data_IF_611940995685
#
_entry.id   IF_611940995685
#
_cell.length_a   1.000
_cell.length_b   1.000
_cell.length_c   1.000
_cell.angle_alpha   90.00
_cell.angle_beta   90.00
_cell.angle_gamma   90.00
#
_symmetry.space_group_name_H-M   'P 1'
#
loop_
_entity.id
_entity.type
_entity.pdbx_description
1 polymer ?
#
# COMPACT_ATOMS: atom_id res chain seq x y z
N UNK A 1 22.81 -18.10 -67.90
CA UNK A 1 21.10 -18.50 -67.52
C UNK A 1 21.33 -17.95 -66.40
N UNK A 2 21.12 -16.39 -66.45
CA UNK A 2 20.49 -15.55 -64.93
C UNK A 2 18.86 -16.13 -64.38
N UNK A 3 19.05 -16.55 -63.23
CA UNK A 3 17.76 -16.50 -62.65
C UNK A 3 18.09 -15.70 -61.44
N UNK A 4 17.36 -14.38 -61.67
CA UNK A 4 17.12 -13.29 -60.61
C UNK A 4 15.73 -13.06 -60.61
N UNK A 5 14.48 -13.78 -60.27
CA UNK A 5 13.61 -13.29 -60.21
C UNK A 5 12.88 -13.02 -58.60
N UNK A 6 13.38 -12.07 -58.16
CA UNK A 6 12.92 -11.57 -56.92
C UNK A 6 11.07 -11.43 -57.14
N UNK A 7 10.67 -12.34 -56.32
CA UNK A 7 8.90 -12.29 -56.20
C UNK A 7 8.36 -10.80 -55.13
N UNK A 8 7.54 -10.39 -56.28
CA UNK A 8 6.69 -9.27 -55.68
C UNK A 8 6.35 -9.25 -54.23
N UNK A 9 6.77 -10.39 -53.54
CA UNK A 9 6.59 -10.30 -52.12
C UNK A 9 7.63 -10.20 -50.95
N UNK A 10 8.74 -9.92 -51.86
CA UNK A 10 10.13 -9.76 -50.52
C UNK A 10 10.38 -7.96 -51.15
N UNK A 11 9.71 -7.29 -51.90
CA UNK A 11 9.60 -6.09 -51.46
C UNK A 11 8.86 -5.28 -50.74
N UNK A 12 7.70 -5.84 -50.49
CA UNK A 12 6.70 -5.56 -49.44
C UNK A 12 7.18 -4.97 -48.27
N UNK A 13 8.17 -6.55 -48.01
CA UNK A 13 8.42 -6.89 -46.72
C UNK A 13 9.33 -5.76 -46.38
N UNK A 14 10.26 -5.64 -47.26
CA UNK A 14 11.76 -4.64 -47.27
C UNK A 14 11.40 -3.31 -46.99
N UNK A 15 10.19 -3.01 -47.20
CA UNK A 15 9.65 -1.69 -47.61
C UNK A 15 9.33 -1.46 -46.11
N UNK A 16 8.35 -2.77 -45.52
CA UNK A 16 7.99 -2.06 -43.56
C UNK A 16 9.10 -2.41 -42.74
N UNK A 17 10.21 -2.98 -43.23
CA UNK A 17 11.45 -2.74 -42.22
C UNK A 17 12.37 -1.37 -42.24
N UNK A 18 12.02 -0.96 -43.07
CA UNK A 18 12.63 1.05 -43.71
C UNK A 18 11.47 1.95 -42.88
N UNK A 19 10.70 1.32 -42.10
CA UNK A 19 9.47 2.72 -40.90
C UNK A 19 10.33 2.99 -40.03
N UNK A 20 10.90 3.86 -39.36
CA UNK A 20 10.83 4.57 -38.40
C UNK A 20 10.30 3.36 -37.23
N UNK A 21 11.20 3.63 -36.09
CA UNK A 21 10.63 2.35 -35.30
C UNK A 21 9.60 3.14 -34.41
N UNK A 22 9.25 4.70 -34.25
CA UNK A 22 8.07 5.10 -34.08
C UNK A 22 6.80 5.11 -34.79
N UNK A 23 7.35 5.35 -36.41
CA UNK A 23 5.93 4.45 -36.67
C UNK A 23 5.39 3.13 -36.57
N UNK A 24 6.44 2.19 -36.58
CA UNK A 24 5.97 1.02 -36.34
C UNK A 24 5.12 0.53 -34.92
N UNK A 25 5.73 1.14 -33.44
CA UNK A 25 4.93 1.40 -32.44
C UNK A 25 3.55 1.69 -32.38
N UNK A 26 3.33 3.51 -32.91
CA UNK A 26 2.15 3.63 -33.66
C UNK A 26 0.96 2.81 -34.11
N UNK A 27 1.77 1.77 -35.40
CA UNK A 27 0.58 1.32 -35.86
C UNK A 27 0.62 -0.33 -35.12
N UNK A 28 1.59 -0.86 -34.46
CA UNK A 28 1.43 -1.48 -33.83
C UNK A 28 0.22 -1.43 -32.81
N UNK A 29 0.11 -0.45 -31.55
CA UNK A 29 -0.66 0.28 -30.85
C UNK A 29 -2.36 0.50 -31.68
N UNK A 30 -2.24 1.17 -32.44
CA UNK A 30 -3.32 1.61 -33.43
C UNK A 30 -4.08 0.28 -33.82
N UNK A 31 -3.06 -1.20 -34.37
CA UNK A 31 -3.83 -2.05 -34.43
C UNK A 31 -3.86 -2.71 -33.39
N UNK A 32 -3.35 -2.89 -32.22
CA UNK A 32 -3.80 -3.60 -30.66
C UNK A 32 -5.27 -2.64 -30.39
N UNK A 33 -5.38 -1.17 -30.62
CA UNK A 33 -6.79 -0.97 -30.00
C UNK A 33 -8.07 -1.36 -31.02
N UNK A 34 -7.41 -1.40 -32.83
CA UNK A 34 -8.88 -1.61 -33.22
C UNK A 34 -9.07 -3.22 -33.58
N UNK A 35 -8.51 -4.00 -32.95
CA UNK A 35 -8.19 -5.38 -32.70
C UNK A 35 -9.21 -5.43 -31.60
N UNK A 36 -8.81 -4.72 -30.54
CA UNK A 36 -9.93 -4.79 -29.15
C UNK A 36 -10.89 -4.23 -29.46
N UNK A 37 -11.37 -3.12 -30.50
CA UNK A 37 -12.46 -2.96 -30.16
C UNK A 37 -13.22 -3.48 -31.23
N UNK A 38 -12.69 -4.29 -32.46
CA UNK A 38 -13.75 -5.07 -32.93
C UNK A 38 -13.81 -6.55 -32.21
N UNK A 39 -13.25 -6.88 -31.25
CA UNK A 39 -13.32 -7.95 -30.25
C UNK A 39 -14.36 -7.58 -29.05
N UNK A 40 -14.42 -6.45 -29.18
CA UNK A 40 -15.58 -5.81 -28.17
C UNK A 40 -17.08 -6.17 -28.42
N UNK A 41 -17.04 -5.31 -30.11
CA UNK A 41 -18.13 -5.07 -30.87
C UNK A 41 -19.05 -6.78 -31.23
N UNK A 42 -18.37 -8.23 -31.29
CA UNK A 42 -18.13 -9.24 -31.66
C UNK A 42 -18.63 -9.87 -30.19
N UNK A 43 -17.96 -9.76 -29.26
CA UNK A 43 -18.69 -10.18 -28.01
C UNK A 43 -19.75 -9.55 -27.37
N UNK A 44 -21.03 -9.96 -27.43
CA UNK A 44 -22.38 -9.58 -27.46
C UNK A 44 -22.68 -9.29 -26.13
N UNK A 45 -23.60 -8.11 -25.63
CA UNK A 45 -23.85 -7.11 -24.35
C UNK A 45 -23.80 -7.79 -23.21
N UNK A 46 -23.73 -9.07 -23.01
CA UNK A 46 -23.90 -10.05 -22.21
C UNK A 46 -22.95 -10.42 -20.90
N UNK A 47 -22.01 -10.11 -21.53
CA UNK A 47 -21.00 -10.00 -20.27
C UNK A 47 -20.59 -8.89 -19.57
N UNK A 48 -20.61 -8.58 -18.27
CA UNK A 48 -20.72 -7.02 -17.56
C UNK A 48 -19.24 -6.78 -17.90
N UNK A 49 -18.24 -7.65 -17.29
CA UNK A 49 -16.90 -7.27 -17.66
C UNK A 49 -16.61 -6.69 -19.06
N UNK A 50 -17.07 -6.69 -20.52
CA UNK A 50 -16.70 -6.14 -21.94
C UNK A 50 -17.84 -4.94 -21.51
N UNK A 51 -18.22 -4.88 -20.97
CA UNK A 51 -19.57 -3.10 -21.15
C UNK A 51 -18.68 -2.23 -20.35
N UNK A 52 -17.96 -2.47 -18.84
CA UNK A 52 -17.50 -1.67 -18.48
C UNK A 52 -16.21 -1.56 -18.57
N UNK A 53 -15.23 -2.52 -18.66
CA UNK A 53 -13.80 -2.82 -18.81
C UNK A 53 -13.14 -1.95 -19.89
N UNK A 54 -14.09 -2.34 -20.73
CA UNK A 54 -13.31 -2.08 -22.06
C UNK A 54 -13.17 -0.55 -22.80
N UNK A 55 -14.42 -0.02 -22.72
CA UNK A 55 -14.23 1.30 -22.88
C UNK A 55 -13.52 2.22 -21.83
N UNK A 56 -13.08 1.78 -20.51
CA UNK A 56 -12.48 2.39 -19.66
C UNK A 56 -10.90 1.66 -19.71
N UNK A 57 -10.61 0.99 -20.16
CA UNK A 57 -9.42 0.12 -20.86
C UNK A 57 -9.08 1.23 -22.29
N UNK A 58 -9.76 1.68 -23.06
CA UNK A 58 -9.30 2.24 -24.68
C UNK A 58 -9.03 3.68 -23.92
N UNK A 59 -9.56 4.26 -23.04
CA UNK A 59 -9.31 6.25 -22.87
C UNK A 59 -8.05 5.73 -21.88
N UNK A 60 -7.72 4.76 -21.34
CA UNK A 60 -6.37 4.66 -20.60
C UNK A 60 -5.31 4.66 -21.27
N UNK A 61 -5.53 3.38 -22.47
CA UNK A 61 -4.30 3.22 -23.42
C UNK A 61 -4.49 4.80 -24.09
N UNK A 62 -5.36 5.22 -24.45
CA UNK A 62 -5.03 6.69 -25.37
C UNK A 62 -4.06 7.86 -24.12
N UNK A 63 -4.54 8.10 -22.73
CA UNK A 63 -3.84 8.65 -21.72
C UNK A 63 -2.73 7.92 -21.44
N UNK A 64 -2.21 6.75 -21.57
CA UNK A 64 -0.87 6.26 -21.01
C UNK A 64 0.20 6.29 -22.46
N UNK A 65 -0.64 6.30 -23.71
CA UNK A 65 -0.06 6.93 -25.27
C UNK A 65 0.27 8.58 -24.96
N UNK A 66 -0.41 9.03 -24.44
CA UNK A 66 -0.48 10.73 -24.81
C UNK A 66 0.60 10.59 -23.61
N UNK A 67 1.17 10.46 -22.33
CA UNK A 67 1.86 11.08 -21.33
C UNK A 67 2.99 10.35 -21.75
N UNK A 68 3.43 8.86 -22.66
CA UNK A 68 4.48 8.24 -23.08
C UNK A 68 5.05 9.09 -24.26
N UNK A 69 3.93 9.68 -25.13
CA UNK A 69 4.62 10.66 -26.20
C UNK A 69 5.19 11.86 -25.36
N UNK A 70 4.39 12.69 -24.14
CA UNK A 70 4.92 13.69 -23.66
C UNK A 70 6.37 13.55 -22.78
N UNK A 71 6.64 12.47 -22.22
CA UNK A 71 7.42 12.13 -21.84
C UNK A 71 9.06 11.81 -22.58
N UNK A 72 8.47 10.72 -23.42
CA UNK A 72 9.61 10.84 -25.00
C UNK A 72 9.91 12.16 -25.48
N UNK A 73 9.39 12.92 -25.45
CA UNK A 73 9.80 14.77 -26.03
C UNK A 73 10.19 15.17 -24.93
N UNK A 74 10.27 15.17 -23.49
CA UNK A 74 10.88 15.72 -22.47
C UNK A 74 12.12 15.08 -22.49
N UNK A 75 12.03 13.51 -22.45
CA UNK A 75 13.59 13.36 -22.43
C UNK A 75 14.75 13.32 -23.66
N UNK A 76 14.34 13.64 -25.04
CA UNK A 76 14.86 13.28 -26.10
C UNK A 76 15.25 14.93 -26.20
N UNK A 77 14.47 16.28 -25.79
CA UNK A 77 14.50 17.69 -26.18
C UNK A 77 15.93 18.37 -25.40
N UNK A 78 16.90 18.17 -25.34
CA UNK A 78 18.16 18.66 -24.42
C UNK A 78 18.27 20.29 -24.42
N UNK A 79 17.12 21.06 -25.24
CA UNK A 79 17.16 22.50 -25.58
C UNK A 79 15.87 23.15 -24.39
N UNK A 80 15.87 24.01 -24.07
CA UNK A 80 14.86 25.01 -23.02
C UNK A 80 13.49 25.51 -24.01
N UNK A 81 13.99 25.59 -25.28
CA UNK A 81 12.59 25.59 -26.48
C UNK A 81 11.45 24.49 -25.94
N UNK A 82 12.08 23.51 -25.76
CA UNK A 82 10.92 22.18 -25.30
C UNK A 82 10.47 22.25 -24.69
N UNK A 83 10.64 22.36 -23.32
CA UNK A 83 10.47 22.49 -22.18
C UNK A 83 9.01 23.61 -22.27
N UNK A 84 9.08 24.57 -22.80
CA UNK A 84 8.28 25.31 -23.08
C UNK A 84 6.82 24.70 -23.53
N UNK A 85 7.24 23.56 -24.70
CA UNK A 85 6.65 23.06 -26.03
C UNK A 85 5.80 22.36 -25.15
N UNK A 86 6.47 21.12 -24.28
CA UNK A 86 5.93 20.53 -23.34
C UNK A 86 5.08 20.86 -22.37
N UNK A 87 5.21 21.95 -21.53
CA UNK A 87 4.39 23.08 -20.90
C UNK A 87 3.24 23.37 -21.93
N UNK A 88 3.43 23.89 -22.74
CA UNK A 88 2.35 24.38 -23.75
C UNK A 88 1.25 23.45 -23.80
N UNK A 89 1.66 22.01 -24.51
CA UNK A 89 0.84 21.04 -24.51
C UNK A 89 -0.18 20.47 -23.88
N UNK A 90 1.26 20.97 -22.30
CA UNK A 90 0.16 20.25 -20.91
C UNK A 90 -0.92 20.89 -20.40
N UNK A 91 -0.79 22.51 -20.89
CA UNK A 91 -1.32 23.26 -20.39
C UNK A 91 -2.78 23.64 -21.24
N UNK A 92 -2.75 23.10 -22.24
CA UNK A 92 -4.19 23.21 -23.40
C UNK A 92 -4.61 21.88 -23.56
N UNK A 93 -3.74 20.12 -23.24
CA UNK A 93 -4.22 19.28 -23.14
C UNK A 93 -4.85 19.27 -21.70
N UNK A 94 -4.89 19.89 -20.50
CA UNK A 94 -5.48 19.68 -19.61
C UNK A 94 -6.68 20.07 -19.33
N UNK A 95 -6.86 21.65 -19.81
CA UNK A 95 -8.11 22.16 -19.85
C UNK A 95 -8.94 21.63 -20.98
N UNK A 96 -8.73 20.47 -21.90
CA UNK A 96 -9.26 20.57 -23.26
C UNK A 96 -9.61 19.22 -22.59
N UNK A 97 -9.12 18.32 -22.15
CA UNK A 97 -9.70 17.49 -21.13
C UNK A 97 -10.73 17.36 -20.20
N UNK A 98 -10.45 18.18 -19.55
CA UNK A 98 -11.65 18.85 -18.44
C UNK A 98 -12.87 19.36 -19.10
N UNK A 99 -12.63 19.92 -20.04
CA UNK A 99 -13.73 20.50 -20.75
C UNK A 99 -14.35 19.46 -21.54
N UNK A 100 -13.83 18.25 -21.70
CA UNK A 100 -14.63 17.36 -22.27
C UNK A 100 -15.32 16.22 -21.76
N UNK A 101 -16.24 15.56 -22.02
CA UNK A 101 -17.05 14.57 -20.72
C UNK A 101 -16.00 13.34 -20.52
N UNK A 102 -14.75 13.09 -20.96
CA UNK A 102 -13.90 12.21 -21.10
C UNK A 102 -12.90 12.06 -19.62
N UNK A 103 -12.22 13.10 -19.27
CA UNK A 103 -12.25 13.10 -17.69
C UNK A 103 -13.44 12.94 -16.78
N UNK A 104 -14.31 13.21 -16.62
CA UNK A 104 -15.69 13.19 -15.59
C UNK A 104 -15.99 11.53 -16.36
N UNK A 105 -15.67 10.86 -17.24
CA UNK A 105 -15.83 9.67 -17.68
C UNK A 105 -15.12 8.55 -16.69
N UNK A 106 -13.39 9.03 -17.05
CA UNK A 106 -12.28 8.54 -16.72
C UNK A 106 -12.41 8.58 -15.36
N UNK A 107 -13.05 9.75 -14.56
CA UNK A 107 -11.99 9.94 -12.89
C UNK A 107 -13.94 10.12 -12.24
N UNK A 108 -14.47 8.89 -12.05
CA UNK A 108 -15.99 9.75 -11.39
C UNK A 108 -15.66 10.53 -10.41
N UNK A 109 -16.52 11.63 -10.60
CA UNK A 109 -16.09 12.61 -9.57
C UNK A 109 -17.05 11.89 -8.32
N UNK A 110 -16.09 11.20 -7.45
CA UNK A 110 -17.79 10.95 -6.54
C UNK A 110 -17.83 12.00 -5.74
N UNK A 111 -19.40 12.45 -5.61
CA UNK A 111 -20.13 12.94 -4.96
C UNK A 111 -20.18 12.79 -3.58
N UNK A 112 -19.53 13.38 -2.57
CA UNK A 112 -19.83 12.84 -1.03
C UNK A 112 -21.05 12.75 -0.95
N UNK A 113 -21.95 11.54 -0.69
CA UNK A 113 -23.31 11.28 -0.43
C UNK A 113 -23.96 10.38 -0.58
N UNK A 114 -23.65 9.99 -1.39
CA UNK A 114 -24.36 8.24 -1.72
C UNK A 114 -24.03 7.11 -1.47
N UNK A 115 -22.71 6.92 -0.66
CA UNK A 115 -22.67 5.59 0.36
C UNK A 115 -22.97 5.90 1.87
N UNK A 116 -23.52 7.05 2.20
CA UNK A 116 -24.15 7.48 3.91
C UNK A 116 -24.70 6.01 4.33
N UNK A 117 -25.92 5.72 3.18
CA UNK A 117 -26.86 4.78 3.64
C UNK A 117 -25.95 3.20 4.13
N UNK A 118 -24.94 2.84 3.65
CA UNK A 118 -23.98 1.73 4.13
C UNK A 118 -23.38 2.07 5.11
N UNK A 119 -22.76 3.13 5.85
CA UNK A 119 -22.38 3.73 7.28
C UNK A 119 -23.31 4.15 7.80
N UNK A 120 -24.60 4.33 8.02
CA UNK A 120 -25.54 4.87 8.78
C UNK A 120 -26.70 3.91 9.46
N UNK A 121 -26.50 2.28 9.02
CA UNK A 121 -26.79 1.40 9.51
C UNK A 121 -25.94 0.67 10.33
N UNK A 122 -24.54 1.33 10.32
CA UNK A 122 -23.71 0.47 11.58
C UNK A 122 -24.01 2.01 12.79
N UNK A 123 -24.38 2.77 12.97
CA UNK A 123 -23.82 3.45 13.65
C UNK A 123 -25.02 3.49 14.94
N UNK A 124 -25.85 2.54 15.52
CA UNK A 124 -27.04 2.84 16.39
C UNK A 124 -27.52 1.67 16.98
N UNK A 125 -27.27 0.44 16.46
CA UNK A 125 -27.03 -0.57 17.59
C UNK A 125 -25.86 -0.91 18.46
N UNK A 126 -26.43 -0.61 19.79
CA UNK A 126 -25.65 -1.26 20.94
C UNK A 126 -25.08 -2.33 20.51
N UNK A 127 -24.05 -2.79 20.51
CA UNK A 127 -23.75 -4.33 20.04
C UNK A 127 -24.69 -5.26 21.06
N UNK A 128 -25.61 -5.17 21.05
CA UNK A 128 -26.43 -6.37 21.85
C UNK A 128 -24.74 -7.84 21.31
N UNK A 129 -24.63 -7.87 22.58
CA UNK A 129 -23.41 -8.95 22.49
C UNK A 129 -24.19 -10.25 22.35
N UNK A 130 -24.11 -10.93 20.98
CA UNK A 130 -24.55 -12.03 20.92
C UNK A 130 -24.02 -13.15 21.40
N UNK A 131 -25.41 -13.75 22.60
CA UNK A 131 -24.39 -14.77 23.23
C UNK A 131 -24.71 -15.71 22.63
N UNK A 132 -23.09 -16.23 22.31
CA UNK A 132 -23.05 -17.76 21.65
C UNK A 132 -23.42 -18.63 22.15
N UNK A 133 -24.81 -19.20 22.20
CA UNK A 133 -25.19 -19.79 22.47
C UNK A 133 -24.49 -20.95 22.36
N UNK A 134 -24.53 -21.85 23.77
CA UNK A 134 -24.05 -23.19 24.04
C UNK A 134 -23.53 -23.70 22.71
N UNK A 135 -21.92 -23.35 22.57
CA UNK A 135 -21.12 -24.51 21.92
C UNK A 135 -20.59 -24.55 23.18
N UNK A 136 -20.94 -26.45 23.66
CA UNK A 136 -20.86 -27.15 25.00
C UNK A 136 -18.95 -27.42 24.68
N UNK A 137 -17.91 -26.33 25.60
CA UNK A 137 -16.71 -26.74 25.02
C UNK A 137 -16.74 -27.53 26.32
N UNK A 138 -15.75 -28.74 26.50
CA UNK A 138 -15.28 -29.35 26.99
C UNK A 138 -14.97 -28.37 28.25
N UNK A 139 -14.85 -29.48 29.49
CA UNK A 139 -14.67 -28.55 31.37
C UNK A 139 -13.86 -27.71 31.51
N UNK A 140 -12.44 -27.80 30.13
CA UNK A 140 -11.19 -26.97 30.29
C UNK A 140 -11.70 -25.22 29.04
N UNK A 141 -12.54 -25.34 28.63
CA UNK A 141 -13.07 -24.42 27.66
C UNK A 141 -13.87 -23.29 28.63
N UNK A 142 -14.47 -23.89 29.28
CA UNK A 142 -15.47 -22.93 30.70
C UNK A 142 -14.62 -22.44 31.46
N UNK A 143 -13.34 -22.72 31.23
CA UNK A 143 -12.39 -22.29 33.10
C UNK A 143 -11.90 -20.82 31.79
N UNK A 144 -11.35 -20.91 30.43
CA UNK A 144 -10.71 -20.12 29.75
C UNK A 144 -11.58 -18.98 29.59
N UNK A 145 -13.29 -19.29 29.28
CA UNK A 145 -13.98 -18.50 28.74
C UNK A 145 -14.07 -17.53 29.96
N UNK A 146 -14.44 -18.05 31.40
CA UNK A 146 -14.63 -17.66 32.49
C UNK A 146 -13.83 -16.76 32.77
N UNK A 147 -12.46 -17.09 32.70
CA UNK A 147 -11.12 -16.05 32.79
C UNK A 147 -11.22 -14.86 31.99
N UNK A 148 -11.65 -14.87 30.76
CA UNK A 148 -11.56 -14.15 29.74
C UNK A 148 -12.47 -13.06 29.87
N UNK A 149 -13.64 -13.65 30.13
CA UNK A 149 -14.68 -12.85 30.45
C UNK A 149 -14.42 -11.79 31.86
N UNK A 150 -13.73 -12.53 32.48
CA UNK A 150 -13.45 -11.95 34.02
C UNK A 150 -12.54 -10.96 33.80
N UNK A 151 -11.59 -10.76 32.67
CA UNK A 151 -10.49 -10.00 32.16
C UNK A 151 -11.00 -8.96 31.60
N UNK A 152 -11.71 -9.10 30.85
CA UNK A 152 -12.92 -7.84 29.87
C UNK A 152 -13.53 -7.44 30.95
N UNK A 153 -14.30 -8.03 32.05
CA UNK A 153 -15.28 -6.80 33.14
C UNK A 153 -13.95 -6.22 33.61
N UNK A 154 -12.59 -6.68 33.92
CA UNK A 154 -12.12 -6.22 35.26
C UNK A 154 -11.29 -4.94 34.31
N UNK A 155 -10.66 -5.12 33.17
CA UNK A 155 -10.53 -4.32 32.27
C UNK A 155 -11.31 -3.35 31.21
N UNK A 156 -12.51 -3.00 31.66
CA UNK A 156 -13.70 -2.83 30.35
C UNK A 156 -13.13 -1.44 29.97
N UNK A 157 -13.02 -0.72 31.04
CA UNK A 157 -12.47 0.70 31.19
C UNK A 157 -11.45 0.80 30.19
N UNK A 158 -10.35 0.05 30.51
CA UNK A 158 -8.64 0.44 29.42
C UNK A 158 -9.16 -0.02 28.17
N UNK A 159 -10.14 -1.33 28.04
CA UNK A 159 -10.26 -1.29 26.40
C UNK A 159 -11.20 0.06 25.72
N UNK A 160 -12.13 -0.04 26.36
CA UNK A 160 -12.75 1.80 26.03
C UNK A 160 -11.94 2.62 25.95
N UNK A 161 -10.98 2.84 27.00
CA UNK A 161 -10.26 4.29 26.35
C UNK A 161 -9.14 3.56 25.78
N UNK A 162 -8.74 2.58 24.88
CA UNK A 162 -8.25 2.57 23.78
C UNK A 162 -8.36 2.33 22.46
N UNK A 163 -10.09 1.87 22.57
CA UNK A 163 -11.01 1.80 21.38
C UNK A 163 -10.93 3.74 21.10
N UNK A 164 -11.21 4.43 21.97
CA UNK A 164 -11.49 5.40 22.02
C UNK A 164 -10.59 6.33 21.33
N UNK A 165 -9.45 6.28 21.90
CA UNK A 165 -8.16 7.18 21.62
C UNK A 165 -7.45 6.77 20.14
N UNK A 166 -7.47 5.27 19.56
CA UNK A 166 -7.61 4.87 18.91
C UNK A 166 -8.59 5.62 17.35
N UNK A 167 -9.78 5.64 17.86
CA UNK A 167 -10.90 5.80 17.40
C UNK A 167 -10.61 7.46 16.82
N UNK A 168 -10.18 8.28 17.80
CA UNK A 168 -9.79 9.89 17.27
C UNK A 168 -8.84 10.03 16.26
N UNK A 169 -7.75 9.04 16.11
CA UNK A 169 -6.56 8.92 15.91
C UNK A 169 -7.25 8.90 13.91
N UNK A 170 -8.11 7.60 14.35
CA UNK A 170 -8.29 7.32 12.95
C UNK A 170 -9.42 7.71 12.42
N UNK A 171 -10.48 7.89 12.63
CA UNK A 171 -11.59 8.61 12.18
C UNK A 171 -11.50 9.77 11.01
N UNK A 172 -10.60 10.72 12.17
CA UNK A 172 -10.01 11.98 11.01
C UNK A 172 -8.95 11.88 10.17
N UNK A 173 -8.37 10.63 10.21
CA UNK A 173 -7.38 10.41 9.36
C UNK A 173 -7.66 9.96 8.00
N UNK A 174 -9.03 8.95 8.33
CA UNK A 174 -9.66 8.28 6.93
C UNK A 174 -10.70 9.03 6.60
N UNK A 175 -11.26 9.82 7.11
CA UNK A 175 -11.64 11.57 6.61
C UNK A 175 -11.01 12.18 5.83
N UNK A 176 -10.32 12.66 6.41
CA UNK A 176 -9.20 13.51 5.81
C UNK A 176 -8.60 12.60 4.41
N UNK A 177 -8.53 11.28 4.26
CA UNK A 177 -8.16 10.46 3.49
C UNK A 177 -9.03 10.03 1.93
N UNK A 178 -10.19 10.17 2.35
CA UNK A 178 -11.48 9.91 1.47
C UNK A 178 -11.64 11.29 0.97
N UNK A 179 -11.56 12.06 2.01
CA UNK A 179 -12.36 13.29 1.30
C UNK A 179 -10.71 14.54 0.43
N UNK A 180 -9.37 13.32 0.47
CA UNK A 180 -8.81 13.97 -0.63
C UNK A 180 -8.81 14.01 -1.72
N UNK A 181 -9.00 14.96 -2.28
CA UNK A 181 -8.97 14.91 -4.17
C UNK A 181 -7.89 14.15 -4.82
N UNK A 182 -7.73 13.12 -5.59
CA UNK A 182 -7.01 12.23 -6.18
C UNK A 182 -5.60 12.99 -6.60
N UNK A 183 -5.43 13.78 -7.21
CA UNK A 183 -4.74 14.55 -8.19
C UNK A 183 -3.82 14.82 -7.13
N UNK A 184 -3.98 15.31 -6.07
CA UNK A 184 -3.61 15.87 -4.52
C UNK A 184 -2.81 14.93 -3.88
N UNK A 185 -3.56 13.72 -3.35
CA UNK A 185 -2.73 12.82 -3.01
C UNK A 185 -1.52 11.92 -4.01
N UNK A 186 -2.19 11.48 -5.03
CA UNK A 186 -1.32 11.43 -6.30
C UNK A 186 0.01 12.28 -5.97
N UNK A 187 -0.11 13.32 -6.30
CA UNK A 187 0.97 14.13 -6.40
C UNK A 187 2.02 14.54 -5.38
N UNK A 188 0.54 14.30 -3.86
CA UNK A 188 2.27 13.83 -2.63
C UNK A 188 2.79 13.06 -2.53
N UNK A 189 2.20 11.65 -3.29
CA UNK A 189 2.70 10.83 -3.14
C UNK A 189 3.72 10.53 -3.79
N UNK A 190 3.71 11.02 -5.32
CA UNK A 190 4.83 11.18 -6.05
C UNK A 190 6.13 12.16 -5.80
N UNK A 191 5.65 13.19 -5.49
CA UNK A 191 6.58 13.76 -4.72
C UNK A 191 7.81 13.60 -3.94
N UNK A 192 6.88 12.49 -2.47
CA UNK A 192 7.87 12.18 -2.02
C UNK A 192 8.72 10.89 -2.56
N UNK A 193 7.90 9.71 -3.41
CA UNK A 193 8.36 9.14 -4.11
C UNK A 193 9.90 9.83 -4.55
N UNK A 194 9.53 10.98 -5.06
CA UNK A 194 10.62 11.35 -6.31
C UNK A 194 11.80 11.77 -5.11
N UNK A 195 11.51 12.59 -4.43
CA UNK A 195 12.54 13.04 -3.63
C UNK A 195 13.35 11.74 -3.02
N UNK A 196 12.54 10.83 -2.26
CA UNK A 196 13.33 9.51 -1.56
C UNK A 196 14.01 8.13 -2.67
N UNK A 197 13.26 8.54 -3.65
CA UNK A 197 13.76 6.66 -4.23
C UNK A 197 14.21 7.09 -5.90
N UNK A 198 13.53 8.57 -6.09
CA UNK A 198 14.28 8.62 -7.28
C UNK A 198 12.47 8.90 -8.75
N UNK A 199 12.83 9.31 -9.36
CA UNK A 199 12.05 9.74 -10.63
C UNK A 199 11.19 8.47 -11.36
N UNK A 200 12.20 7.21 -11.02
CA UNK A 200 11.64 5.83 -11.41
C UNK A 200 9.94 5.59 -10.63
N UNK A 201 10.69 5.48 -9.11
CA UNK A 201 9.42 4.92 -8.32
C UNK A 201 8.24 5.95 -8.01
N UNK A 202 8.63 6.93 -8.36
CA UNK A 202 7.89 8.65 -8.59
C UNK A 202 6.32 8.23 -9.68
N UNK A 203 7.31 7.67 -11.06
CA UNK A 203 6.47 7.13 -12.39
C UNK A 203 5.39 5.72 -11.72
N UNK A 204 6.29 5.28 -11.14
CA UNK A 204 5.25 3.14 -10.86
C UNK A 204 4.23 3.90 -9.67
N UNK A 205 4.45 5.15 -9.09
CA UNK A 205 3.20 5.30 -7.68
C UNK A 205 2.19 5.94 -8.42
N UNK A 206 2.59 7.31 -9.55
CA UNK A 206 2.00 7.55 -10.00
C UNK A 206 0.59 6.62 -10.94
N UNK A 207 1.41 5.93 -11.84
CA UNK A 207 0.37 4.96 -12.33
C UNK A 207 -0.08 3.63 -11.50
N UNK A 208 0.37 3.46 -10.87
CA UNK A 208 -0.31 2.48 -9.93
C UNK A 208 -1.44 2.82 -9.25
N UNK A 209 -1.70 4.39 -8.45
CA UNK A 209 -2.50 5.11 -7.78
C UNK A 209 -3.51 5.50 -9.14
N UNK A 210 -3.30 5.94 -10.10
CA UNK A 210 -4.05 6.11 -11.27
C UNK A 210 -5.15 4.57 -11.82
N UNK A 211 -4.10 3.64 -11.56
CA UNK A 211 -4.82 2.17 -11.58
C UNK A 211 -5.39 2.00 -10.89
N UNK A 212 -5.59 1.71 -9.23
CA UNK A 212 -6.66 2.43 -8.50
C UNK A 212 -7.93 3.04 -8.35
N UNK A 213 -7.15 4.33 -9.20
CA UNK A 213 -8.37 5.39 -9.67
C UNK A 213 -8.90 4.88 -10.51
N UNK A 214 -9.11 4.22 -11.58
CA UNK A 214 -9.94 3.61 -12.72
C UNK A 214 -10.66 2.74 -12.14
N UNK A 215 -10.23 1.34 -11.37
CA UNK A 215 -10.98 0.67 -11.15
C UNK A 215 -11.87 1.01 -10.19
N UNK A 216 -11.96 2.30 -9.52
CA UNK A 216 -13.12 2.68 -8.68
C UNK A 216 -12.62 1.86 -6.94
N UNK A 217 -11.13 1.48 -7.06
CA UNK A 217 -10.70 1.44 -5.99
C UNK A 217 -10.06 2.29 -5.06
N UNK A 218 -10.62 3.26 -4.66
CA UNK A 218 -9.66 4.67 -4.34
C UNK A 218 -10.62 4.45 -3.04
N UNK A 219 -11.49 4.62 -2.67
CA UNK A 219 -12.46 4.65 -1.44
C UNK A 219 -11.90 2.94 -0.43
N UNK A 220 -11.54 2.22 -1.10
CA UNK A 220 -11.02 1.07 -0.79
C UNK A 220 -9.89 1.49 -0.47
N UNK A 221 -8.58 1.95 -0.92
CA UNK A 221 -7.35 2.26 -1.03
C UNK A 221 -7.19 3.06 0.45
N UNK A 222 -8.13 4.28 0.65
CA UNK A 222 -7.83 5.24 1.19
C UNK A 222 -8.36 4.63 2.81
N UNK A 223 -9.29 3.22 2.53
CA UNK A 223 -9.44 2.87 3.98
C UNK A 223 -8.55 1.89 4.25
N UNK A 224 -7.88 0.98 3.32
CA UNK A 224 -6.98 0.38 3.88
C UNK A 224 -5.58 1.14 4.12
N UNK A 225 -5.00 1.97 3.59
CA UNK A 225 -4.18 2.69 4.18
C UNK A 225 -4.07 3.46 5.38
N UNK A 226 -5.47 3.87 5.90
CA UNK A 226 -5.35 4.67 6.92
C UNK A 226 -5.70 3.31 8.15
N UNK A 227 -5.70 2.31 7.76
CA UNK A 227 -5.77 0.69 8.64
C UNK A 227 -4.43 0.29 8.95
N UNK A 228 -3.44 -0.10 7.69
CA UNK A 228 -2.48 -0.57 7.53
C UNK A 228 -1.44 0.94 8.00
N UNK A 229 -1.60 2.21 7.81
CA UNK A 229 -0.75 3.14 8.02
C UNK A 229 -0.85 3.78 10.13
N UNK A 230 -1.89 3.62 10.08
CA UNK A 230 -2.24 3.81 11.35
C UNK A 230 -1.64 2.43 12.47
N UNK A 231 -1.81 1.29 12.32
CA UNK A 231 -1.15 -0.03 12.42
C UNK A 231 0.50 0.20 12.92
N UNK A 232 1.10 0.44 10.97
CA UNK A 232 2.77 0.45 10.93
C UNK A 232 2.87 1.80 11.79
N UNK A 233 2.67 2.61 11.95
CA UNK A 233 3.15 3.93 12.90
C UNK A 233 2.83 3.60 14.68
N UNK A 234 2.41 2.76 14.97
CA UNK A 234 2.27 2.88 16.28
C UNK A 234 2.79 1.21 16.25
N UNK A 235 3.31 0.61 15.56
CA UNK A 235 4.23 -0.77 15.33
C UNK A 235 5.59 -0.58 15.44
N UNK A 236 5.67 1.22 15.01
CA UNK A 236 7.41 1.26 14.54
C UNK A 236 7.49 2.30 15.87
N UNK A 237 6.18 3.53 16.36
CA UNK A 237 6.49 3.61 17.51
C UNK A 237 6.86 2.92 18.82
N UNK A 238 5.89 1.83 19.24
CA UNK A 238 6.47 0.68 20.03
C UNK A 238 7.59 0.10 19.96
N UNK A 239 8.14 -0.66 18.63
CA UNK A 239 9.21 -1.69 18.25
C UNK A 239 10.70 -0.88 18.50
N UNK A 240 10.64 0.66 18.33
CA UNK A 240 12.05 1.13 18.02
C UNK A 240 12.58 1.04 19.77
N UNK A 241 11.84 1.61 20.44
CA UNK A 241 12.02 1.79 21.63
C UNK A 241 11.76 0.45 22.60
N UNK A 242 11.14 -0.38 22.23
CA UNK A 242 11.70 -1.58 22.52
C UNK A 242 12.77 -2.53 22.41
N UNK A 243 13.01 -2.18 21.03
CA UNK A 243 14.27 -2.68 20.58
C UNK A 243 15.49 -2.10 20.94
N UNK A 244 15.40 -0.94 21.42
CA UNK A 244 16.74 -0.09 22.40
C UNK A 244 17.11 -0.66 23.88
N UNK A 245 15.61 -0.67 24.38
CA UNK A 245 15.73 -1.16 25.48
C UNK A 245 15.87 -2.44 25.74
N UNK A 246 15.67 -3.56 24.32
CA UNK A 246 16.53 -5.22 24.45
C UNK A 246 17.79 -5.14 24.40
N UNK A 247 18.66 -3.83 23.27
CA UNK A 247 19.82 -3.91 23.03
C UNK A 247 20.45 -3.23 24.09
N UNK A 248 20.12 -3.11 25.93
CA UNK A 248 20.59 -2.88 26.68
C UNK A 248 20.74 -3.28 27.76
N UNK A 249 19.78 -4.66 27.77
CA UNK A 249 19.43 -5.54 29.21
C UNK A 249 19.61 -6.61 28.09
N UNK A 250 20.11 -7.54 28.91
CA UNK A 250 20.25 -8.96 27.92
C UNK A 250 19.51 -9.91 28.78
N UNK A 251 18.65 -9.26 30.18
CA UNK A 251 18.02 -9.92 30.80
C UNK A 251 16.41 -9.44 30.34
N UNK A 252 16.48 -8.36 29.67
CA UNK A 252 14.98 -8.16 29.43
C UNK A 252 15.39 -9.03 27.86
N UNK A 253 16.00 -9.15 26.63
CA UNK A 253 16.21 -9.47 25.49
C UNK A 253 16.11 -11.11 25.98
N UNK A 254 16.43 -11.49 27.54
CA UNK A 254 16.02 -13.30 27.18
C UNK A 254 14.96 -13.46 27.68
N UNK A 255 14.39 -12.77 27.89
CA UNK A 255 12.46 -12.52 28.23
C UNK A 255 12.10 -12.06 27.01
N UNK A 256 12.17 -11.21 26.23
CA UNK A 256 11.34 -10.65 24.75
C UNK A 256 11.65 -11.59 23.68
N UNK A 257 12.69 -12.28 23.58
CA UNK A 257 12.87 -13.50 22.86
C UNK A 257 11.85 -14.22 22.43
N UNK A 258 11.63 -15.19 23.86
CA UNK A 258 10.28 -16.01 23.55
C UNK A 258 8.84 -15.78 23.06
N UNK A 259 8.76 -14.53 23.70
CA UNK A 259 7.37 -13.41 23.10
C UNK A 259 7.12 -13.11 21.74
N UNK A 260 8.44 -12.69 21.26
CA UNK A 260 8.68 -12.63 20.17
C UNK A 260 8.42 -13.70 19.02
N UNK A 261 9.62 -14.68 19.15
CA UNK A 261 9.07 -15.99 18.76
C UNK A 261 7.60 -16.27 18.85
N UNK A 262 6.34 -16.28 20.08
CA UNK A 262 5.53 -16.44 19.78
C UNK A 262 4.74 -16.05 19.13
N UNK A 263 5.03 -14.66 18.94
CA UNK A 263 4.33 -13.66 18.08
C UNK A 263 4.87 -13.92 16.35
N UNK A 264 5.29 -14.85 16.45
CA UNK A 264 5.73 -14.90 14.96
C UNK A 264 5.43 -16.56 14.93
N UNK A 265 5.49 -17.21 14.88
CA UNK A 265 4.93 -18.69 15.29
C UNK A 265 3.27 -19.06 15.45
N UNK A 266 2.41 -18.10 16.12
CA UNK A 266 1.32 -18.44 15.76
C UNK A 266 0.86 -17.96 14.24
N UNK A 267 -0.48 -18.72 14.18
CA UNK A 267 -1.00 -18.03 12.98
C UNK A 267 -1.65 -17.23 12.84
N UNK A 268 -1.54 -16.16 11.70
CA UNK A 268 -1.83 -14.19 12.34
C UNK A 268 -3.26 -14.18 12.32
N UNK A 269 -4.21 -15.18 12.12
CA UNK A 269 -5.72 -15.12 12.21
C UNK A 269 -5.94 -15.35 13.65
N UNK A 270 -4.97 -16.29 14.51
CA UNK A 270 -5.36 -16.42 16.05
C UNK A 270 -5.12 -14.94 16.36
N UNK A 271 -4.43 -13.77 16.06
CA UNK A 271 -4.28 -12.92 17.00
C UNK A 271 -6.20 -12.57 16.82
N UNK A 272 -6.90 -12.19 15.98
CA UNK A 272 -8.27 -11.66 15.69
C UNK A 272 -8.76 -12.01 16.56
N UNK A 273 -9.28 -13.24 16.80
CA UNK A 273 -9.52 -13.51 18.12
C UNK A 273 -9.76 -12.80 19.66
N UNK A 274 -8.63 -12.67 20.09
CA UNK A 274 -8.42 -11.95 21.18
C UNK A 274 -9.07 -10.35 21.07
N UNK A 275 -8.67 -10.13 19.74
CA UNK A 275 -8.67 -8.99 19.46
C UNK A 275 -10.53 -8.27 19.22
N UNK A 276 -10.95 -9.12 18.81
CA UNK A 276 -12.26 -9.61 18.55
C UNK A 276 -13.32 -9.21 20.16
N UNK A 277 -12.82 -9.92 20.51
CA UNK A 277 -13.66 -10.37 22.11
C UNK A 277 -13.36 -9.20 23.05
N UNK A 278 -12.13 -8.70 22.70
CA UNK A 278 -11.61 -7.61 23.75
C UNK A 278 -12.36 -6.04 23.41
N UNK A 279 -12.04 -5.91 21.91
CA UNK A 279 -12.45 -4.82 21.03
C UNK A 279 -13.88 -4.40 20.59
N UNK A 280 -14.59 -5.87 20.24
CA UNK A 280 -15.54 -5.55 19.17
C UNK A 280 -15.06 -5.73 17.47
N UNK A 281 -16.03 -5.67 16.72
CA UNK A 281 -15.78 -5.82 15.49
C UNK A 281 -15.50 -4.62 14.71
N UNK A 282 -14.52 -4.18 13.95
CA UNK A 282 -14.55 -2.99 12.86
C UNK A 282 -12.77 -2.60 13.06
N UNK A 283 -12.37 -1.51 12.57
CA UNK A 283 -11.30 -0.77 12.29
C UNK A 283 -10.21 -0.98 13.46
N UNK A 284 -10.39 -1.10 14.70
CA UNK A 284 -9.60 -1.07 15.86
C UNK A 284 -9.01 -2.34 16.45
N UNK A 285 -10.34 -3.43 16.15
CA UNK A 285 -9.59 -4.57 16.46
C UNK A 285 -8.29 -5.10 14.99
N UNK A 286 -9.07 -4.87 14.18
CA UNK A 286 -7.87 -5.16 13.41
C UNK A 286 -6.68 -4.39 13.48
N UNK A 287 -6.37 -2.93 13.31
CA UNK A 287 -5.10 -2.24 13.86
C UNK A 287 -4.31 -2.53 15.16
N UNK A 288 -5.20 -3.44 15.75
CA UNK A 288 -4.68 -3.87 17.24
C UNK A 288 -3.62 -5.42 16.56
N UNK A 289 -4.68 -5.96 16.37
CA UNK A 289 -4.25 -7.65 15.99
C UNK A 289 -2.88 -7.55 14.79
N UNK A 290 -2.60 -6.36 13.96
CA UNK A 290 -1.95 -5.70 13.04
C UNK A 290 -0.45 -5.04 13.21
N UNK A 291 -0.80 -4.71 14.88
CA UNK A 291 0.46 -4.18 15.95
C UNK A 291 0.79 -5.27 16.19
N UNK A 292 0.05 -6.09 16.67
CA UNK A 292 0.82 -7.46 17.46
C UNK A 292 1.47 -8.05 16.30
N UNK A 293 1.31 -8.27 15.43
CA UNK A 293 1.95 -9.28 14.20
C UNK A 293 2.71 -8.69 13.60
N UNK A 294 3.37 -7.13 13.57
CA UNK A 294 3.87 -6.46 12.79
C UNK A 294 4.73 -5.92 13.33
N UNK A 295 5.22 -5.91 14.99
CA UNK A 295 5.99 -5.39 15.80
C UNK A 295 7.43 -6.07 15.78
N UNK A 296 7.28 -7.87 15.89
CA UNK A 296 7.97 -8.29 15.78
C UNK A 296 9.76 -8.25 15.27
N UNK A 297 9.76 -8.34 13.93
CA UNK A 297 11.33 -7.86 13.14
C UNK A 297 11.82 -6.72 13.52
N UNK A 298 10.85 -5.49 13.49
CA UNK A 298 11.34 -4.15 13.84
C UNK A 298 11.72 -4.60 15.54
N UNK A 299 11.45 -4.45 16.09
CA UNK A 299 12.21 -4.70 17.51
C UNK A 299 13.81 -5.53 17.34
N UNK A 300 13.68 -6.92 17.06
CA UNK A 300 14.87 -7.20 16.51
C UNK A 300 15.91 -6.91 15.61
N UNK A 301 15.29 -6.47 14.27
CA UNK A 301 16.31 -5.33 13.42
C UNK A 301 16.82 -4.38 14.12
N UNK A 302 16.10 -3.65 15.49
CA UNK A 302 16.50 -2.74 15.94
C UNK A 302 17.58 -2.82 16.95
N UNK A 303 17.09 -3.82 17.81
CA UNK A 303 18.47 -4.67 18.70
C UNK A 303 19.56 -5.27 18.39
N UNK A 304 19.33 -5.62 17.23
CA UNK A 304 20.42 -6.40 16.23
C UNK A 304 21.29 -4.95 15.22
N UNK A 305 21.10 -4.35 15.38
CA UNK A 305 21.39 -3.06 14.40
C UNK A 305 22.33 -2.35 15.41
N UNK A 306 21.45 -2.34 16.85
CA UNK A 306 22.01 -1.23 18.08
C UNK A 306 23.71 -2.09 18.82
N UNK A 307 23.45 -3.67 18.78
CA UNK A 307 24.49 -4.67 18.58
C UNK A 307 25.49 -4.65 17.90
N UNK A 308 25.19 -4.72 17.16
CA UNK A 308 26.26 -4.52 15.57
C UNK A 308 27.14 -3.80 15.63
N UNK A 309 27.29 -2.61 16.56
CA UNK A 309 27.68 -1.34 16.26
C UNK A 309 28.92 -1.58 16.89
N UNK A 310 29.92 -1.09 15.69
CA UNK A 310 31.30 -1.81 16.37
C UNK A 310 32.16 -1.20 17.51
N UNK A 311 32.81 -2.28 18.31
CA UNK A 311 33.28 -2.16 19.65
C UNK A 311 34.19 -0.82 19.83
N UNK A 312 35.07 -1.04 18.67
CA UNK A 312 36.33 0.29 18.95
C UNK A 312 35.31 1.58 18.23
N UNK A 313 33.90 1.61 18.02
CA UNK A 313 33.80 3.29 17.84
C UNK A 313 33.13 3.44 19.01
N UNK A 314 32.33 2.30 19.89
CA UNK A 314 32.00 2.84 21.44
C UNK A 314 32.84 3.16 22.20
N UNK A 315 33.65 2.17 22.05
CA UNK A 315 35.38 2.61 23.03
C UNK A 315 35.91 4.30 22.76
N UNK A 316 36.23 4.41 21.42
CA UNK A 316 36.36 5.62 21.11
C UNK A 316 35.32 6.63 21.76
N UNK A 317 34.23 6.73 21.28
CA UNK A 317 33.15 7.90 21.65
C UNK A 317 32.74 7.48 22.95
N UNK A 318 33.55 6.89 23.73
CA UNK A 318 33.81 6.89 25.42
C UNK A 318 35.14 6.93 25.87
N UNK A 319 35.48 6.92 25.47
CA UNK A 319 36.83 8.33 25.64
C UNK A 319 37.42 9.38 25.18
N UNK A 320 36.48 10.10 24.56
CA UNK A 320 36.01 11.38 24.03
C UNK A 320 35.07 11.85 25.37
N UNK A 321 34.49 11.35 26.24
CA UNK A 321 33.90 11.63 27.46
C UNK A 321 32.25 11.69 27.07
N UNK A 322 31.62 11.05 25.95
CA UNK A 322 30.41 10.33 25.90
C UNK A 322 29.94 10.27 26.62
N UNK A 323 28.38 10.51 27.45
CA UNK A 323 27.43 10.41 27.95
C UNK A 323 26.78 9.08 27.38
N UNK A 324 26.15 8.21 28.58
CA UNK A 324 25.20 6.99 28.06
C UNK A 324 24.15 7.16 26.78
N UNK A 325 23.24 7.89 26.60
CA UNK A 325 22.84 9.15 25.78
C UNK A 325 23.20 9.69 24.84
N UNK A 326 24.11 10.27 24.59
CA UNK A 326 24.68 10.73 23.76
C UNK A 326 25.29 9.62 23.15
N UNK A 327 25.96 8.70 23.51
CA UNK A 327 26.51 7.18 22.99
C UNK A 327 25.48 6.63 22.05
N UNK A 328 23.64 6.60 23.24
CA UNK A 328 22.50 5.83 22.04
C UNK A 328 22.08 7.02 20.52
N UNK A 329 22.39 8.18 20.89
CA UNK A 329 21.90 9.13 20.06
C UNK A 329 22.77 9.40 18.95
N UNK A 330 24.01 9.95 18.94
CA UNK A 330 25.03 10.29 17.99
C UNK A 330 25.54 9.26 17.57
N UNK A 331 26.33 8.44 18.45
CA UNK A 331 26.35 6.94 17.60
C UNK A 331 26.20 5.54 17.00
N UNK A 332 25.35 5.77 18.00
CA UNK A 332 24.65 3.69 17.82
C UNK A 332 23.26 4.19 17.20
N UNK A 333 22.48 4.42 17.17
CA UNK A 333 21.66 4.49 16.03
C UNK A 333 21.73 5.43 15.13
N UNK A 334 22.79 6.39 14.54
CA UNK A 334 23.17 6.50 12.70
C UNK A 334 23.48 5.87 12.61
N UNK A 335 24.27 4.81 12.96
CA UNK A 335 24.85 3.60 12.26
C UNK A 335 23.84 2.38 12.60
N UNK A 336 23.57 2.35 13.22
CA UNK A 336 22.43 1.20 13.40
C UNK A 336 21.22 1.34 12.14
N UNK A 337 21.23 2.56 11.73
CA UNK A 337 20.12 3.31 10.90
C UNK A 337 19.92 2.55 10.20
N UNK A 338 20.42 1.76 8.85
CA UNK A 338 20.26 0.74 7.68
C UNK A 338 19.50 -0.59 8.55
N UNK A 339 20.07 -1.19 9.35
CA UNK A 339 19.28 -2.09 10.18
C UNK A 339 18.13 -2.02 10.79
N UNK A 340 17.71 -0.63 11.54
CA UNK A 340 16.55 -0.44 11.81
C UNK A 340 15.68 -0.14 11.00
N UNK A 341 16.05 0.73 9.85
CA UNK A 341 14.82 0.50 8.66
C UNK A 341 14.71 -0.80 7.50
N UNK A 342 15.68 -1.70 7.65
CA UNK A 342 15.55 -2.89 7.21
C UNK A 342 13.96 -3.24 8.45
N UNK A 343 14.19 -3.07 9.08
CA UNK A 343 12.93 -3.98 10.47
C UNK A 343 11.89 -3.00 9.79
N UNK A 344 11.74 -1.54 10.04
CA UNK A 344 10.94 -0.51 9.48
C UNK A 344 10.00 -1.03 8.47
N UNK A 345 11.21 -1.41 6.88
CA UNK A 345 10.26 -2.16 5.88
C UNK A 345 9.73 -3.06 6.12
N UNK A 346 10.28 -4.33 6.88
CA UNK A 346 9.42 -5.65 7.43
C UNK A 346 7.95 -5.43 8.18
N UNK A 347 8.10 -4.40 9.00
CA UNK A 347 6.64 -4.04 9.51
C UNK A 347 5.78 -3.68 9.14
N UNK A 348 6.02 -2.74 7.91
CA UNK A 348 5.16 -2.40 6.58
C UNK A 348 4.74 -3.57 6.22
N UNK A 349 5.55 -4.01 5.62
CA UNK A 349 5.29 -5.58 4.84
C UNK A 349 4.36 -6.62 5.26
N UNK A 350 4.95 -6.43 6.83
CA UNK A 350 3.75 -7.52 7.66
C UNK A 350 2.22 -7.07 7.81
N UNK A 351 2.21 -5.96 8.07
CA UNK A 351 0.93 -4.43 8.39
C UNK A 351 0.38 -5.06 7.12
N UNK A 352 1.12 -4.74 5.90
CA UNK A 352 -0.08 -4.99 4.78
C UNK A 352 -0.35 -6.32 4.41
N UNK A 353 0.11 -7.36 4.96
CA UNK A 353 -0.07 -8.42 4.66
C UNK A 353 -1.17 -8.94 5.32
N UNK A 354 -1.74 -8.36 6.79
CA UNK A 354 -3.00 -8.29 7.79
C UNK A 354 -3.81 -7.48 7.04
N UNK A 355 -3.86 -7.04 5.81
CA UNK A 355 -5.31 -6.24 5.25
C UNK A 355 -6.25 -6.92 5.01
N UNK A 356 -5.85 -8.20 4.09
CA UNK A 356 -7.11 -9.05 3.57
C UNK A 356 -7.78 -9.74 5.35
N UNK A 357 -7.05 -10.42 6.39
CA UNK A 357 -7.40 -10.66 7.57
C UNK A 357 -8.21 -9.71 8.18
N UNK A 358 -7.77 -8.17 8.29
CA UNK A 358 -8.03 -7.27 8.90
C UNK A 358 -9.54 -7.18 8.40
N UNK A 359 -10.13 -7.62 6.80
CA UNK A 359 -11.31 -7.56 6.44
C UNK A 359 -12.50 -8.25 7.38
N UNK A 360 -11.94 -9.44 7.65
CA UNK A 360 -12.62 -10.45 8.78
C UNK A 360 -13.34 -10.07 9.75
N UNK A 361 -12.48 -8.86 10.40
CA UNK A 361 -13.16 -8.44 11.61
C UNK A 361 -13.79 -6.84 10.85
N UNK A 362 -13.89 -7.07 10.29
CA UNK A 362 -14.80 -5.38 9.80
C UNK A 362 -14.31 -4.03 9.26
N UNK A 363 -12.96 -4.20 8.96
CA UNK A 363 -11.97 -2.74 8.83
C UNK A 363 -12.29 -2.58 7.87
N UNK A 364 -12.83 -3.22 6.35
CA UNK A 364 -13.31 -2.46 5.26
C UNK A 364 -12.00 -2.63 4.37
N UNK A 365 -12.20 -1.55 3.18
CA UNK A 365 -10.89 -1.59 2.58
C UNK A 365 -10.73 -2.23 1.28
N UNK A 366 -9.63 -2.66 0.60
CA UNK A 366 -9.33 -3.53 -0.17
C UNK A 366 -9.74 -4.98 0.35
N UNK A 367 -9.05 -5.06 1.46
CA UNK A 367 -9.37 -6.78 2.13
C UNK A 367 -10.89 -7.07 1.99
N UNK A 368 -11.28 -6.34 2.09
CA UNK A 368 -12.85 -6.45 2.16
C UNK A 368 -13.30 -6.48 0.58
N UNK A 369 -13.03 -6.19 -0.22
CA UNK A 369 -13.21 -6.42 -1.88
C UNK A 369 -12.68 -7.95 -2.05
N UNK A 370 -11.39 -8.32 -1.28
CA UNK A 370 -10.72 -9.56 -1.91
C UNK A 370 -11.84 -10.50 -1.14
N UNK A 371 -11.82 -10.63 0.06
CA UNK A 371 -13.08 -10.97 0.79
C UNK A 371 -14.16 -11.33 0.69
N UNK A 372 -14.54 -10.61 -0.21
CA UNK A 372 -16.34 -10.39 -0.56
C UNK A 372 -16.27 -11.21 -1.93
N UNK A 373 -14.96 -11.28 -2.85
CA UNK A 373 -14.72 -12.05 -3.90
C UNK A 373 -14.32 -13.29 -3.60
N UNK A 374 -14.24 -13.42 -2.50
CA UNK A 374 -13.69 -14.98 -2.21
C UNK A 374 -15.49 -15.48 -1.65
N UNK A 375 -16.12 -15.43 -0.79
CA UNK A 375 -17.26 -14.86 -0.67
C UNK A 375 -18.10 -15.93 -1.54
N UNK A 376 -18.35 -14.71 -2.37
CA UNK A 376 -19.41 -14.64 -3.68
C UNK A 376 -18.99 -15.21 -4.32
N UNK A 377 -17.83 -15.56 -4.37
CA UNK A 377 -17.16 -16.43 -5.90
C UNK A 377 -16.89 -15.33 -7.03
N UNK A 378 -16.99 -14.29 -6.52
CA UNK A 378 -16.73 -12.96 -7.58
C UNK A 378 -15.38 -13.11 -7.71
N UNK A 379 -14.36 -13.39 -8.62
CA UNK A 379 -13.31 -13.62 -9.26
C UNK A 379 -12.90 -12.20 -9.65
N UNK A 380 -13.37 -11.53 -10.06
CA UNK A 380 -13.16 -10.35 -10.58
C UNK A 380 -12.62 -9.20 -9.66
N UNK A 381 -13.86 -9.27 -8.34
CA UNK A 381 -13.69 -8.25 -6.92
C UNK A 381 -12.88 -8.74 -6.54
N UNK A 382 -12.55 -10.40 -6.36
CA UNK A 382 -11.43 -10.12 -5.15
C UNK A 382 -9.89 -10.47 -6.04
N UNK A 383 -9.72 -10.60 -6.86
CA UNK A 383 -8.63 -10.09 -8.23
C UNK A 383 -8.09 -8.66 -8.26
N UNK A 384 -9.16 -7.62 -8.49
CA UNK A 384 -8.89 -6.62 -8.51
C UNK A 384 -9.08 -5.68 -7.22
N UNK A 385 -9.08 -5.95 -6.18
CA UNK A 385 -9.00 -5.90 -4.83
C UNK A 385 -7.19 -6.50 -4.04
N UNK A 386 -6.99 -7.72 -4.55
CA UNK A 386 -5.67 -8.17 -4.13
C UNK A 386 -4.90 -7.49 -5.13
N UNK A 387 -4.99 -7.20 -6.95
CA UNK A 387 -4.35 -6.03 -7.46
C UNK A 387 -3.50 -4.59 -6.53
N UNK A 388 -4.84 -4.07 -6.15
CA UNK A 388 -4.79 -3.00 -5.40
C UNK A 388 -3.95 -2.66 -4.27
N UNK A 389 -3.92 -4.03 -3.29
CA UNK A 389 -3.05 -3.99 -1.98
C UNK A 389 -2.06 -4.79 -2.49
N UNK A 390 -1.10 -4.89 -4.20
CA UNK A 390 -0.27 -5.27 -4.36
C UNK A 390 0.22 -4.32 -4.65
N UNK A 391 -0.50 -3.26 -5.49
CA UNK A 391 0.18 -2.30 -5.82
C UNK A 391 0.29 -0.97 -4.84
N UNK A 392 -0.01 -1.10 -3.27
CA UNK A 392 -0.07 0.29 -2.86
C UNK A 392 0.95 -0.73 -1.74
N UNK A 393 1.27 -1.99 -1.54
CA UNK A 393 2.42 -2.41 -0.98
C UNK A 393 3.87 -1.99 -1.56
N UNK A 394 3.73 -2.64 -2.93
CA UNK A 394 4.55 -1.79 -3.85
C UNK A 394 5.11 -0.27 -3.76
N UNK A 395 4.51 0.52 -3.86
CA UNK A 395 4.30 2.39 -3.44
C UNK A 395 5.14 2.25 -2.21
N UNK A 396 4.35 1.56 -1.09
CA UNK A 396 4.84 1.93 0.30
C UNK A 396 6.50 1.74 0.28
N UNK A 397 6.28 -0.14 -0.02
CA UNK A 397 7.64 -0.40 -0.09
C UNK A 397 8.93 0.25 -0.29
N UNK A 398 9.10 0.59 -1.74
CA UNK A 398 9.92 1.36 -2.81
C UNK A 398 10.26 2.97 -1.63
N UNK A 399 9.52 3.55 -1.42
CA UNK A 399 9.42 4.78 -0.42
C UNK A 399 10.03 4.72 0.95
N UNK A 400 9.45 3.26 1.64
CA UNK A 400 10.17 2.74 2.70
C UNK A 400 11.79 2.62 2.57
N UNK A 401 12.06 1.72 1.43
CA UNK A 401 13.53 1.58 1.04
C UNK A 401 14.27 2.39 0.56
N UNK A 402 13.59 3.56 0.24
CA UNK A 402 14.27 4.95 -0.28
C UNK A 402 14.96 5.74 0.91
N UNK A 403 14.20 5.50 2.23
CA UNK A 403 14.29 6.28 3.66
C UNK A 403 15.64 5.80 4.23
N UNK A 404 15.54 3.98 3.77
CA UNK A 404 16.34 3.25 4.17
C UNK A 404 18.45 3.26 3.47
N UNK A 405 18.47 3.72 2.23
CA UNK A 405 19.78 4.42 1.55
C UNK A 405 20.70 4.99 2.53
N UNK A 406 21.47 4.96 2.74
CA UNK A 406 22.33 5.94 3.10
C UNK A 406 23.05 7.03 2.24
N UNK A 407 22.68 8.82 2.76
CA UNK A 407 23.12 9.43 2.04
C UNK A 407 24.75 9.67 2.06
N UNK A 408 25.51 8.53 2.57
CA UNK A 408 26.81 9.41 2.34
C UNK A 408 27.51 7.77 1.22
N UNK A 409 26.82 7.04 1.37
CA UNK A 409 26.85 5.83 0.25
C UNK A 409 26.57 6.52 -1.15
N UNK A 410 25.70 7.68 -1.87
CA UNK A 410 25.69 7.99 -2.79
C UNK A 410 26.76 9.03 -3.31
N UNK A 411 27.40 9.50 -2.23
CA UNK A 411 28.42 10.62 -2.55
C UNK A 411 29.62 10.59 -3.18
N UNK A 412 29.94 8.97 -3.07
CA UNK A 412 31.24 8.07 -3.75
C UNK A 412 30.88 7.75 -4.85
N UNK A 413 29.42 7.83 -5.46
CA UNK A 413 29.16 7.70 -7.24
C UNK A 413 29.11 9.14 -8.04
#
# INVERSE_FOLDING_TARGET
MDINQEGPSTKKITELVSIPLRVKQIVIVALLLYIGWDLSSQLGPEMPVMKYFFPKLYTWLFWIFVLGLAIDSIIRLKTSKSQLLAGAIFLVAVPLALSTEILPATFPVYAPGQDQHVIEGQRTQPVEYITIGSIRPGKTGNYIDASVLYLKRQFKSFFRAATNNLLKLMVPLKKGLEQMPMWLFTGVVALIAWRVSGYRVALISVVGLLFIAVFDLWIASMISITVVGTATFLSIALSIPAGILMSKSDRFESIMRPVLDLCQTMPSFVYLIPAIFFLGIGMVPAVMATIVYAIPPCIRLTNLGIRLVSPQLIETARAFGTTPWQLLIKVQLPLARPTIMAGVNQCVMMALAMVVLAALVGAGGLGADVYAGVQQLEFGRGLMGGIGIVILAIIIDRITQGFAKDPLADRNK
#
